data_IF_318944724300
#
_entry.id   IF_318944724300
#
_cell.length_a   1.000
_cell.length_b   1.000
_cell.length_c   1.000
_cell.angle_alpha   90.00
_cell.angle_beta   90.00
_cell.angle_gamma   90.00
#
_symmetry.space_group_name_H-M   'P 1'
#
loop_
_entity.id
_entity.type
_entity.pdbx_description
1 polymer ?
#
# COMPACT_ATOMS: atom_id res chain seq x y z
N UNK A 1 28.21 -41.93 44.53
CA UNK A 1 27.37 -42.25 43.53
C UNK A 1 25.75 -42.86 43.69
N UNK A 2 24.91 -41.67 42.74
CA UNK A 2 23.61 -41.65 42.79
C UNK A 2 23.27 -41.06 41.84
N UNK A 3 22.00 -41.91 41.27
CA UNK A 3 21.54 -41.85 40.10
C UNK A 3 20.94 -40.79 40.10
N UNK A 4 20.19 -40.18 38.79
CA UNK A 4 18.78 -39.52 37.90
C UNK A 4 19.00 -39.84 36.51
N UNK A 5 17.72 -40.35 36.37
CA UNK A 5 17.43 -40.61 34.37
C UNK A 5 17.04 -39.81 34.01
N UNK A 6 17.27 -39.83 32.73
CA UNK A 6 16.78 -39.19 31.33
C UNK A 6 15.67 -39.67 30.47
N UNK A 7 14.76 -39.77 30.74
CA UNK A 7 13.85 -40.16 29.43
C UNK A 7 13.54 -39.21 28.49
N UNK A 8 13.96 -39.98 27.27
CA UNK A 8 13.53 -39.00 26.16
C UNK A 8 12.37 -39.52 25.08
N UNK A 9 11.52 -39.28 25.32
CA UNK A 9 10.43 -38.89 24.17
C UNK A 9 10.57 -38.97 23.56
N UNK A 10 10.59 -40.15 22.37
CA UNK A 10 10.40 -39.96 21.05
C UNK A 10 9.08 -40.23 20.79
N UNK A 11 8.34 -38.73 20.38
CA UNK A 11 7.03 -39.27 18.87
C UNK A 11 7.05 -39.19 17.52
N UNK A 12 6.90 -40.01 17.22
CA UNK A 12 6.65 -40.57 16.13
C UNK A 12 5.56 -40.70 15.45
N UNK A 13 4.82 -39.53 14.49
CA UNK A 13 3.75 -39.56 14.03
C UNK A 13 3.47 -40.16 12.19
N UNK A 14 3.25 -40.74 12.18
CA UNK A 14 3.25 -41.49 10.34
C UNK A 14 2.64 -40.33 9.57
N UNK A 15 2.92 -40.60 8.44
CA UNK A 15 2.18 -39.95 7.38
C UNK A 15 1.27 -40.62 6.64
N UNK A 16 0.15 -40.54 7.00
CA UNK A 16 -1.21 -41.76 5.96
C UNK A 16 -1.12 -40.72 4.67
N UNK A 17 -0.95 -41.11 3.34
CA UNK A 17 -1.93 -40.57 2.34
C UNK A 17 -3.18 -41.22 2.13
N UNK A 18 -4.15 -40.15 2.04
CA UNK A 18 -5.57 -40.05 1.88
C UNK A 18 -5.97 -40.19 0.08
N UNK A 19 -5.48 -40.65 -1.01
CA UNK A 19 -5.72 -40.37 -2.13
C UNK A 19 -7.04 -40.20 -1.95
N UNK A 20 -7.81 -39.07 -2.54
CA UNK A 20 -9.27 -38.55 -3.40
C UNK A 20 -9.38 -38.65 -4.54
N UNK A 21 -10.84 -38.82 -4.89
CA UNK A 21 -10.94 -38.70 -6.54
C UNK A 21 -10.75 -37.91 -7.04
N UNK A 22 -10.18 -37.57 -8.17
CA UNK A 22 -10.24 -36.52 -9.16
C UNK A 22 -11.35 -36.43 -9.70
N UNK A 23 -11.95 -34.80 -9.57
CA UNK A 23 -12.98 -34.56 -10.44
C UNK A 23 -12.37 -33.66 -11.34
N UNK A 24 -12.24 -34.81 -13.12
CA UNK A 24 -11.88 -33.68 -14.00
C UNK A 24 -12.83 -32.69 -14.38
N UNK A 25 -12.38 -31.85 -14.37
CA UNK A 25 -13.68 -30.22 -15.51
C UNK A 25 -13.01 -31.43 -16.81
N UNK A 26 -14.55 -31.15 -17.30
CA UNK A 26 -14.67 -31.57 -18.74
C UNK A 26 -15.43 -30.18 -19.25
N UNK A 27 -14.05 -30.12 -20.43
CA UNK A 27 -14.91 -28.78 -20.79
C UNK A 27 -15.44 -28.64 -22.26
N UNK A 28 -16.80 -28.08 -21.89
CA UNK A 28 -18.12 -28.71 -22.47
C UNK A 28 -18.01 -26.76 -23.15
N UNK A 29 -18.37 -26.21 -24.13
CA UNK A 29 -18.59 -24.93 -24.04
C UNK A 29 -20.25 -24.47 -24.35
N UNK A 30 -20.52 -23.30 -23.89
CA UNK A 30 -21.87 -22.44 -23.61
C UNK A 30 -22.60 -22.57 -24.71
N UNK A 31 -23.25 -22.81 -25.59
CA UNK A 31 -24.35 -22.19 -26.22
C UNK A 31 -24.83 -20.87 -25.74
N UNK A 32 -24.47 -20.05 -26.96
CA UNK A 32 -24.87 -18.65 -26.54
C UNK A 32 -26.59 -18.81 -26.96
N UNK A 33 -27.82 -19.68 -26.60
CA UNK A 33 -29.06 -19.49 -26.80
C UNK A 33 -29.98 -19.78 -25.56
N UNK A 34 -30.18 -18.89 -24.70
CA UNK A 34 -31.38 -18.92 -23.76
C UNK A 34 -31.06 -17.71 -22.34
N UNK A 35 -31.24 -16.58 -22.62
CA UNK A 35 -31.31 -15.48 -21.72
C UNK A 35 -32.14 -14.04 -22.91
N UNK A 36 -33.36 -14.53 -23.76
CA UNK A 36 -33.74 -13.57 -23.69
C UNK A 36 -34.99 -12.85 -22.99
N UNK A 37 -34.90 -11.74 -22.37
CA UNK A 37 -35.83 -11.24 -21.03
C UNK A 37 -36.55 -9.93 -21.92
N UNK A 38 -38.17 -10.31 -22.17
CA UNK A 38 -38.89 -9.31 -22.92
C UNK A 38 -38.31 -7.34 -22.65
N UNK A 39 -38.22 -7.15 -24.13
CA UNK A 39 -38.09 -5.15 -24.25
C UNK A 39 -39.68 -4.88 -24.01
N UNK A 40 -39.69 -4.26 -23.21
CA UNK A 40 -41.28 -3.52 -23.73
C UNK A 40 -40.92 -2.41 -24.05
N UNK A 41 -41.18 -1.61 -25.42
CA UNK A 41 -41.34 -0.66 -25.68
C UNK A 41 -42.44 -0.25 -25.15
N UNK A 42 -42.29 1.86 -24.85
CA UNK A 42 -43.47 2.29 -24.87
C UNK A 42 -44.41 3.03 -26.10
N UNK A 43 -45.37 3.09 -26.17
CA UNK A 43 -45.86 3.91 -27.42
C UNK A 43 -46.91 4.86 -26.46
N UNK A 44 -47.31 5.90 -27.91
CA UNK A 44 -47.59 7.46 -27.19
C UNK A 44 -48.86 7.71 -27.20
N UNK A 45 -49.68 8.22 -26.28
CA UNK A 45 -50.76 8.75 -26.73
C UNK A 45 -51.50 8.56 -24.99
N UNK A 46 -52.46 9.47 -23.98
CA UNK A 46 -52.72 10.62 -24.61
C UNK A 46 -53.34 11.70 -23.09
N UNK A 47 -52.86 12.65 -23.25
CA UNK A 47 -53.03 13.80 -22.33
C UNK A 47 -54.84 13.68 -21.34
N UNK A 48 -54.21 14.12 -20.41
CA UNK A 48 -54.97 14.36 -18.99
C UNK A 48 -54.57 14.59 -17.57
N UNK A 49 -54.60 16.09 -17.64
CA UNK A 49 -53.89 16.85 -16.05
C UNK A 49 -54.31 16.41 -15.43
N UNK A 50 -53.00 16.40 -14.18
CA UNK A 50 -53.20 17.10 -12.86
C UNK A 50 -51.95 17.52 -12.71
N UNK A 51 -52.46 18.95 -11.95
CA UNK A 51 -50.97 20.17 -11.73
C UNK A 51 -50.75 19.66 -10.09
N UNK A 52 -49.45 19.40 -10.06
CA UNK A 52 -48.68 20.29 -8.76
C UNK A 52 -47.33 20.86 -9.01
N UNK A 53 -46.65 21.80 -8.34
CA UNK A 53 -45.51 22.68 -8.44
C UNK A 53 -44.27 21.72 -8.78
N UNK A 54 -43.52 21.90 -9.65
CA UNK A 54 -41.97 21.62 -9.47
C UNK A 54 -41.34 22.95 -9.43
N UNK A 55 -41.10 23.57 -8.39
CA UNK A 55 -39.99 24.30 -8.38
C UNK A 55 -38.94 24.14 -9.12
N UNK A 56 -38.12 24.66 -9.87
CA UNK A 56 -36.41 24.43 -10.64
C UNK A 56 -35.66 24.04 -9.86
N UNK A 57 -35.43 22.59 -10.01
CA UNK A 57 -34.12 22.03 -8.66
C UNK A 57 -32.52 22.96 -9.64
N UNK A 58 -32.27 24.07 -8.80
CA UNK A 58 -30.92 24.70 -8.94
C UNK A 58 -30.22 23.63 -8.65
N UNK A 59 -28.98 23.80 -9.28
CA UNK A 59 -27.44 23.21 -9.46
C UNK A 59 -27.13 23.33 -7.70
N UNK A 60 -27.17 21.91 -7.00
CA UNK A 60 -26.56 21.46 -5.84
C UNK A 60 -25.39 22.11 -5.49
N UNK A 61 -25.71 24.01 -4.55
CA UNK A 61 -24.43 24.18 -3.75
C UNK A 61 -23.74 22.94 -3.10
N UNK A 62 -22.79 22.66 -3.32
CA UNK A 62 -22.05 21.92 -2.42
C UNK A 62 -21.41 22.11 -1.21
N UNK A 63 -22.26 22.30 -0.45
CA UNK A 63 -22.01 22.68 1.17
C UNK A 63 -21.28 21.63 1.47
N UNK A 64 -20.31 22.02 2.50
CA UNK A 64 -19.28 20.90 2.84
C UNK A 64 -19.21 20.25 3.91
N UNK A 65 -20.50 20.98 4.73
CA UNK A 65 -21.05 19.56 6.06
C UNK A 65 -22.13 18.86 5.52
N UNK A 66 -22.56 18.94 4.56
CA UNK A 66 -23.45 17.68 4.02
C UNK A 66 -22.07 16.64 3.55
N UNK A 67 -22.14 16.68 2.82
CA UNK A 67 -20.90 15.40 3.03
C UNK A 67 -20.45 15.29 3.80
N UNK A 68 -20.06 15.71 4.99
CA UNK A 68 -19.27 15.38 6.07
C UNK A 68 -20.17 13.92 7.18
N UNK A 69 -21.31 14.88 7.17
CA UNK A 69 -22.30 13.88 8.20
C UNK A 69 -22.65 12.58 6.81
N UNK A 70 -22.73 12.75 5.58
CA UNK A 70 -23.11 11.56 4.89
C UNK A 70 -21.55 10.55 4.87
N UNK A 71 -20.57 11.11 5.15
CA UNK A 71 -18.98 10.33 5.31
C UNK A 71 -19.45 9.83 6.58
N UNK A 72 -19.31 10.10 7.45
CA UNK A 72 -19.85 10.00 9.10
C UNK A 72 -20.63 8.48 8.48
N UNK A 73 -21.84 8.95 8.30
CA UNK A 73 -23.01 7.91 8.86
C UNK A 73 -22.29 6.79 7.86
N UNK A 74 -21.75 6.89 6.51
CA UNK A 74 -21.10 5.85 5.97
C UNK A 74 -20.04 4.86 6.41
N UNK A 75 -19.13 5.61 7.31
CA UNK A 75 -18.21 4.95 8.14
C UNK A 75 -18.42 4.33 8.85
N UNK A 76 -19.44 4.55 9.71
CA UNK A 76 -19.85 4.17 11.27
C UNK A 76 -20.93 2.66 10.05
N UNK A 77 -21.55 2.65 8.96
CA UNK A 77 -21.96 1.85 8.67
C UNK A 77 -20.89 0.57 8.54
N UNK A 78 -19.22 1.01 8.42
CA UNK A 78 -18.38 0.05 7.83
C UNK A 78 -17.64 0.37 6.63
N UNK A 79 -18.39 1.14 5.78
CA UNK A 79 -17.44 1.43 4.31
C UNK A 79 -16.12 1.49 4.78
N UNK A 80 -15.34 0.71 3.96
CA UNK A 80 -13.77 0.96 4.12
C UNK A 80 -13.22 1.84 3.39
N UNK A 81 -13.62 2.48 2.19
CA UNK A 81 -13.52 4.21 1.66
C UNK A 81 -13.82 4.98 2.64
N UNK A 82 -15.13 5.05 3.15
CA UNK A 82 -15.33 6.01 3.92
C UNK A 82 -14.90 6.26 5.38
N UNK A 83 -14.47 5.32 5.51
CA UNK A 83 -13.24 4.88 7.27
C UNK A 83 -12.07 5.27 6.97
N UNK A 84 -11.46 5.20 5.85
CA UNK A 84 -9.95 5.35 5.49
C UNK A 84 -9.98 7.05 5.32
N UNK A 85 -11.11 7.63 4.40
CA UNK A 85 -11.64 9.19 4.38
C UNK A 85 -11.34 9.95 5.35
N UNK A 86 -11.45 9.72 6.79
CA UNK A 86 -12.06 9.73 7.58
C UNK A 86 -10.93 10.18 8.52
N UNK A 87 -9.86 8.84 8.54
CA UNK A 87 -9.25 8.80 9.51
C UNK A 87 -8.15 9.48 8.43
N UNK A 88 -7.83 9.24 7.40
CA UNK A 88 -6.96 10.76 6.63
C UNK A 88 -7.65 12.30 7.17
N UNK A 89 -8.76 12.20 7.16
CA UNK A 89 -8.92 13.84 7.59
C UNK A 89 -8.75 14.34 8.90
N UNK A 90 -9.21 13.63 9.66
CA UNK A 90 -8.58 13.43 11.20
C UNK A 90 -6.91 13.37 11.02
N UNK A 91 -6.18 12.58 10.58
CA UNK A 91 -4.73 12.34 10.76
C UNK A 91 -3.80 14.14 9.87
N UNK A 92 -5.18 14.74 9.20
CA UNK A 92 -4.52 15.76 8.42
C UNK A 92 -4.63 17.31 8.46
N UNK A 93 -5.89 16.95 9.93
CA UNK A 93 -6.50 17.97 9.96
C UNK A 93 -7.59 18.84 8.90
N UNK A 94 -7.78 17.89 8.02
CA UNK A 94 -8.49 18.07 6.74
C UNK A 94 -9.91 18.95 6.79
N UNK A 95 -10.52 19.75 7.37
CA UNK A 95 -12.10 20.25 7.48
C UNK A 95 -12.70 19.52 8.68
N UNK A 96 -11.57 19.13 9.79
CA UNK A 96 -12.09 18.72 11.22
C UNK A 96 -10.74 19.29 12.02
N UNK A 97 -10.84 19.30 13.10
CA UNK A 97 -9.79 19.62 13.89
C UNK A 97 -9.19 18.20 13.94
N UNK A 98 -7.29 18.03 13.93
CA UNK A 98 -6.23 17.35 14.08
C UNK A 98 -6.86 16.38 15.04
N UNK A 99 -7.16 14.87 15.12
CA UNK A 99 -6.79 13.97 15.59
C UNK A 99 -6.66 12.79 15.36
N UNK A 100 -5.13 12.62 15.79
CA UNK A 100 -4.24 11.34 15.80
C UNK A 100 -4.97 10.25 16.28
N UNK A 101 -6.05 10.32 17.33
CA UNK A 101 -6.54 9.01 18.27
C UNK A 101 -7.79 8.20 17.67
N UNK A 102 -8.23 9.53 16.80
CA UNK A 102 -9.52 9.10 16.02
C UNK A 102 -9.16 8.78 14.75
N UNK A 103 -8.12 9.58 13.87
CA UNK A 103 -7.24 8.73 13.08
C UNK A 103 -7.17 6.89 13.16
N UNK A 104 -5.64 7.22 14.31
CA UNK A 104 -5.88 5.72 14.35
C UNK A 104 -6.83 4.72 14.93
N UNK A 105 -8.03 5.03 14.92
CA UNK A 105 -9.07 4.14 15.45
C UNK A 105 -9.60 3.53 14.41
N UNK A 106 -10.25 4.69 13.65
CA UNK A 106 -10.59 4.46 11.85
C UNK A 106 -9.57 3.66 11.05
N UNK A 107 -8.56 3.27 11.42
CA UNK A 107 -7.63 3.06 10.12
C UNK A 107 -7.54 1.28 11.25
N UNK A 108 -7.73 1.31 12.43
CA UNK A 108 -7.59 0.22 13.12
C UNK A 108 -8.90 -0.93 12.61
N UNK A 109 -10.05 0.05 12.85
CA UNK A 109 -11.63 -0.62 12.53
C UNK A 109 -11.12 -1.45 10.95
N UNK A 110 -10.31 -0.57 9.79
CA UNK A 110 -9.98 -1.40 9.25
C UNK A 110 -9.28 -2.12 8.39
N UNK A 111 -8.24 -2.33 9.43
CA UNK A 111 -7.36 -3.39 9.38
C UNK A 111 -8.10 -4.46 10.15
N UNK A 112 -8.72 -4.64 10.91
CA UNK A 112 -9.29 -5.45 12.17
C UNK A 112 -10.59 -6.05 11.43
N UNK A 113 -11.08 -5.58 10.29
CA UNK A 113 -12.51 -5.67 9.74
C UNK A 113 -12.10 -6.72 8.56
N UNK A 114 -10.86 -6.49 7.76
CA UNK A 114 -10.63 -6.82 6.22
C UNK A 114 -9.24 -7.26 6.59
N UNK A 115 -8.46 -7.75 7.39
CA UNK A 115 -7.18 -8.14 7.28
C UNK A 115 -7.15 -9.63 6.59
N UNK A 116 -8.29 -10.15 6.95
CA UNK A 116 -8.14 -11.61 6.08
C UNK A 116 -8.75 -11.62 4.77
N UNK A 117 -9.06 -10.43 4.30
CA UNK A 117 -9.58 -9.88 2.94
C UNK A 117 -8.44 -10.38 2.05
N UNK A 118 -9.00 -11.29 0.59
CA UNK A 118 -8.02 -11.11 -0.44
C UNK A 118 -7.14 -10.06 -1.13
N UNK A 119 -5.62 -10.21 -1.29
CA UNK A 119 -4.95 -9.26 -1.78
C UNK A 119 -5.93 -9.14 -3.27
N UNK A 120 -6.32 -9.72 -3.64
CA UNK A 120 -7.06 -9.10 -5.24
C UNK A 120 -8.47 -8.30 -5.03
N UNK A 121 -9.19 -7.97 -3.80
CA UNK A 121 -10.29 -7.78 -3.45
C UNK A 121 -10.42 -6.19 -3.79
N UNK A 122 -11.31 -5.38 -3.75
CA UNK A 122 -11.74 -4.09 -4.25
C UNK A 122 -10.84 -3.30 -3.73
N UNK A 123 -10.78 -3.65 -1.97
CA UNK A 123 -10.34 -2.69 -1.17
C UNK A 123 -9.37 -2.94 -0.49
N UNK A 124 -8.29 -4.35 -1.25
CA UNK A 124 -7.29 -4.48 -0.71
C UNK A 124 -6.42 -3.32 -0.47
N UNK A 125 -6.22 -1.89 -1.71
CA UNK A 125 -5.35 -0.64 -1.56
C UNK A 125 -5.46 -0.20 -0.33
N UNK A 126 -6.78 0.34 0.17
CA UNK A 126 -7.14 0.95 1.03
C UNK A 126 -6.58 -0.33 2.85
N UNK A 127 -7.03 -1.32 2.32
CA UNK A 127 -6.42 -1.90 3.67
C UNK A 127 -5.35 -2.36 4.13
N UNK A 128 -4.33 -2.52 3.15
CA UNK A 128 -3.45 -2.25 3.05
C UNK A 128 -2.42 -0.72 3.60
N UNK A 129 -2.78 0.24 2.73
CA UNK A 129 -3.11 1.92 3.63
C UNK A 129 -2.83 2.22 4.83
N UNK A 130 -4.27 1.61 5.66
CA UNK A 130 -4.67 1.11 6.27
C UNK A 130 -3.63 0.73 7.71
N UNK A 131 -2.86 -0.51 7.16
CA UNK A 131 -1.82 -1.09 8.03
C UNK A 131 -0.48 -0.79 8.38
N UNK A 132 -0.41 0.50 7.05
CA UNK A 132 0.60 1.33 7.15
C UNK A 132 0.80 2.30 7.69
N UNK A 133 -0.34 3.45 7.95
CA UNK A 133 -1.00 4.25 8.70
C UNK A 133 -0.89 3.61 9.81
N UNK A 134 -1.27 2.44 10.85
CA UNK A 134 -1.17 1.90 11.57
C UNK A 134 0.79 2.18 12.19
N UNK A 135 1.28 1.01 11.50
CA UNK A 135 2.77 0.99 11.50
C UNK A 135 3.39 2.41 11.91
N UNK A 136 3.16 3.33 11.16
CA UNK A 136 3.50 4.75 10.92
C UNK A 136 3.21 5.17 12.54
N UNK A 137 2.14 5.21 12.95
CA UNK A 137 1.18 5.36 14.17
C UNK A 137 2.38 4.63 15.58
N UNK A 138 1.92 3.59 15.46
CA UNK A 138 2.86 2.28 16.35
C UNK A 138 4.94 3.25 16.05
N UNK A 139 5.09 3.72 15.02
CA UNK A 139 6.29 3.97 14.98
C UNK A 139 7.04 5.28 15.96
N UNK A 140 5.69 6.33 15.51
CA UNK A 140 6.21 7.43 15.78
C UNK A 140 5.49 7.77 17.73
N UNK A 141 4.45 6.98 18.01
CA UNK A 141 3.35 6.60 18.92
C UNK A 141 2.39 8.19 18.90
N UNK A 142 1.56 7.96 19.89
CA UNK A 142 0.59 9.45 19.58
C UNK A 142 0.39 10.31 21.20
N UNK A 143 0.97 11.50 21.23
CA UNK A 143 1.43 11.94 22.35
C UNK A 143 -0.23 12.30 23.23
N UNK A 144 0.04 11.93 24.77
CA UNK A 144 -1.11 11.68 25.32
C UNK A 144 -2.10 11.31 25.40
N UNK A 145 -1.53 9.67 25.14
CA UNK A 145 -2.58 8.72 24.61
C UNK A 145 -2.12 7.60 25.11
N UNK A 146 -2.69 5.86 24.49
CA UNK A 146 -2.27 4.75 25.57
C UNK A 146 -1.68 4.40 24.21
N UNK A 147 -1.69 4.79 23.21
CA UNK A 147 -0.62 4.21 21.73
C UNK A 147 0.68 4.56 21.96
N UNK A 148 1.40 3.92 22.70
CA UNK A 148 2.82 3.90 22.68
C UNK A 148 3.88 3.83 21.18
N UNK A 149 4.87 4.47 21.46
CA UNK A 149 6.15 4.33 20.60
C UNK A 149 6.16 2.64 20.85
N UNK A 150 6.14 2.01 19.75
CA UNK A 150 6.30 0.53 19.64
C UNK A 150 6.58 0.19 18.01
N UNK A 151 7.93 -0.24 17.67
CA UNK A 151 9.00 -0.54 16.70
C UNK A 151 8.51 -2.06 16.23
N UNK A 152 8.25 -2.97 17.11
CA UNK A 152 7.59 -4.00 17.01
C UNK A 152 6.75 -4.58 16.20
N UNK A 153 5.54 -3.57 16.78
CA UNK A 153 4.23 -3.12 16.48
C UNK A 153 3.95 -2.95 14.95
N UNK A 154 4.66 -1.57 14.61
CA UNK A 154 5.36 -1.06 13.22
C UNK A 154 5.96 -1.73 12.46
N UNK A 155 6.68 -2.91 12.77
CA UNK A 155 7.34 -3.70 12.30
C UNK A 155 6.11 -5.34 11.66
N UNK A 156 5.56 -5.48 12.53
CA UNK A 156 4.88 -6.19 12.20
C UNK A 156 3.09 -5.90 11.05
N UNK A 157 2.80 -4.53 11.58
CA UNK A 157 2.09 -3.90 10.39
C UNK A 157 2.37 -3.64 8.59
N UNK A 158 3.64 -3.33 9.09
CA UNK A 158 4.19 -3.31 7.42
C UNK A 158 4.43 -4.70 7.12
N UNK A 159 5.37 -5.11 7.85
CA UNK A 159 5.83 -6.59 7.24
C UNK A 159 4.51 -7.41 6.59
N UNK A 160 3.02 -7.29 6.91
CA UNK A 160 1.90 -7.86 6.82
C UNK A 160 1.33 -6.99 5.91
N UNK A 161 1.61 -5.81 5.70
CA UNK A 161 1.17 -4.86 4.57
C UNK A 161 2.34 -5.52 3.28
N UNK A 162 3.13 -5.40 3.55
CA UNK A 162 4.49 -5.26 2.53
C UNK A 162 4.39 -6.96 1.56
N UNK A 163 3.90 -7.86 2.73
CA UNK A 163 4.15 -9.52 2.13
C UNK A 163 2.82 -9.99 1.99
N UNK A 164 1.33 -9.04 2.06
CA UNK A 164 0.40 -9.95 1.87
C UNK A 164 -0.15 -9.14 0.98
N UNK A 165 -0.30 -7.78 1.40
CA UNK A 165 -0.57 -7.18 0.01
C UNK A 165 0.53 -6.36 -1.06
N UNK A 166 1.41 -6.95 -0.78
CA UNK A 166 2.58 -6.22 -1.63
C UNK A 166 2.27 -4.90 -1.52
N UNK A 167 2.14 -3.97 -1.01
CA UNK A 167 2.20 -2.54 -0.56
C UNK A 167 3.56 -1.82 -0.50
N UNK A 168 3.50 -1.22 -1.85
CA UNK A 168 5.16 -0.55 -1.90
C UNK A 168 5.07 0.56 -0.53
N UNK A 169 4.57 1.18 -0.39
CA UNK A 169 4.83 1.80 1.12
C UNK A 169 5.26 1.20 2.19
N UNK A 170 4.39 0.44 2.58
CA UNK A 170 4.95 -0.91 3.63
C UNK A 170 6.51 -1.27 3.14
N UNK A 171 6.38 -1.75 1.75
CA UNK A 171 7.59 -2.10 1.80
C UNK A 171 8.83 -0.99 1.82
N UNK A 172 8.83 0.19 0.92
CA UNK A 172 9.79 1.04 1.68
C UNK A 172 10.26 1.56 3.46
N UNK A 173 8.86 1.47 3.86
CA UNK A 173 8.81 1.79 5.42
C UNK A 173 9.59 0.66 6.30
N UNK A 174 9.42 -0.65 5.86
CA UNK A 174 9.91 -1.92 6.39
C UNK A 174 11.52 -1.96 6.02
N UNK A 175 11.86 -1.88 4.72
CA UNK A 175 12.93 -1.62 4.20
C UNK A 175 13.36 -0.15 5.13
N UNK A 176 13.25 0.48 5.63
CA UNK A 176 14.03 2.09 6.34
C UNK A 176 14.08 1.25 7.29
N UNK A 177 13.07 0.31 8.66
CA UNK A 177 13.10 -0.38 9.86
C UNK A 177 14.29 -1.15 9.99
N UNK A 178 14.77 -1.87 8.49
CA UNK A 178 15.70 -2.71 8.62
C UNK A 178 17.28 -1.70 8.14
N UNK A 179 17.37 -0.94 7.18
CA UNK A 179 18.60 0.04 7.09
C UNK A 179 19.22 0.99 8.10
N UNK A 180 18.25 1.36 9.28
CA UNK A 180 18.00 2.65 9.78
C UNK A 180 18.85 2.27 11.34
N UNK A 181 18.84 0.52 11.78
CA UNK A 181 19.91 0.44 12.61
C UNK A 181 21.26 0.79 12.65
N UNK A 182 22.05 1.59 13.37
CA UNK A 182 23.23 1.79 13.85
C UNK A 182 23.83 0.73 13.42
N UNK A 183 23.59 -0.19 13.97
CA UNK A 183 24.41 -1.83 13.94
C UNK A 183 23.83 -2.99 13.12
N UNK A 184 23.21 -2.51 11.83
CA UNK A 184 22.18 -3.28 11.28
C UNK A 184 23.12 -4.46 10.73
N UNK A 185 22.89 -5.81 11.12
CA UNK A 185 23.64 -6.97 10.61
C UNK A 185 23.57 -6.49 9.08
N UNK A 186 24.64 -7.75 8.53
CA UNK A 186 24.41 -8.30 7.16
C UNK A 186 23.41 -8.37 6.62
N UNK A 187 22.41 -9.46 7.74
CA UNK A 187 21.49 -9.76 6.72
C UNK A 187 20.34 -8.74 7.08
N UNK A 188 20.19 -7.59 7.80
CA UNK A 188 19.31 -6.71 7.82
C UNK A 188 19.39 -5.80 6.98
N UNK A 189 20.84 -5.24 6.79
CA UNK A 189 21.12 -4.85 5.27
C UNK A 189 20.85 -5.24 4.13
N UNK A 190 20.64 -7.15 4.17
CA UNK A 190 19.96 -7.88 3.19
C UNK A 190 18.32 -7.64 3.03
N UNK A 191 18.05 -7.58 3.59
CA UNK A 191 16.62 -7.33 3.95
C UNK A 191 15.84 -6.07 3.51
N UNK A 192 16.68 -5.65 4.03
CA UNK A 192 16.07 -3.91 3.66
C UNK A 192 16.41 -3.45 2.38
N UNK A 193 17.77 -3.62 1.70
CA UNK A 193 18.17 -3.61 -0.05
C UNK A 193 17.01 -4.33 -0.73
N UNK A 194 16.81 -5.85 0.11
CA UNK A 194 15.43 -6.42 -0.93
C UNK A 194 14.32 -5.79 -0.87
N UNK A 195 13.42 -5.07 0.18
CA UNK A 195 12.80 -4.60 0.59
C UNK A 195 11.95 -3.25 -0.32
N UNK A 196 13.00 -2.64 -0.02
CA UNK A 196 13.71 -1.76 -1.11
C UNK A 196 13.89 -1.56 -2.41
N UNK A 197 13.88 -2.72 -2.95
CA UNK A 197 14.09 -2.66 -4.40
C UNK A 197 12.88 -2.94 -4.77
N UNK A 198 11.94 -4.29 -4.28
CA UNK A 198 10.55 -4.31 -4.67
C UNK A 198 9.52 -3.01 -4.41
N UNK A 199 10.14 -2.20 -3.66
CA UNK A 199 9.07 -0.62 -3.65
C UNK A 199 9.70 0.07 -4.89
N UNK A 200 10.77 0.23 -4.96
CA UNK A 200 11.67 1.29 -5.87
C UNK A 200 10.62 0.34 -7.21
N UNK A 201 10.97 -0.83 -7.91
CA UNK A 201 10.31 -1.43 -8.63
C UNK A 201 8.55 -1.07 -8.86
N UNK A 202 7.77 -1.17 -8.23
CA UNK A 202 6.37 -0.66 -7.85
C UNK A 202 6.21 1.28 -7.80
N UNK A 203 7.06 1.88 -8.15
CA UNK A 203 7.56 3.26 -8.41
C UNK A 203 6.94 3.76 -7.20
N UNK A 204 7.63 3.23 -6.47
CA UNK A 204 7.24 4.19 -4.88
C UNK A 204 8.73 5.01 -4.86
N UNK A 205 8.57 6.33 -5.22
CA UNK A 205 9.50 7.35 -5.33
C UNK A 205 10.85 7.59 -4.16
N UNK A 206 10.43 7.54 -2.86
CA UNK A 206 11.17 7.65 -1.51
C UNK A 206 12.13 6.68 -1.78
N UNK A 207 11.85 5.15 -2.32
CA UNK A 207 12.98 4.48 -2.07
C UNK A 207 13.40 4.13 -3.53
N UNK A 208 12.87 4.61 -4.83
CA UNK A 208 13.59 5.22 -5.39
C UNK A 208 15.19 5.76 -5.49
N UNK A 209 14.46 6.65 -4.81
CA UNK A 209 15.32 7.92 -3.89
C UNK A 209 16.78 7.16 -3.09
N UNK A 210 16.17 6.46 -2.30
CA UNK A 210 17.35 5.76 -1.13
C UNK A 210 17.95 4.56 -1.93
N UNK A 211 17.41 3.61 -2.94
CA UNK A 211 18.41 3.01 -3.62
C UNK A 211 19.07 3.57 -4.56
N UNK A 212 18.68 4.63 -4.91
CA UNK A 212 19.24 5.39 -6.32
C UNK A 212 20.38 6.20 -4.92
N UNK A 213 20.77 6.36 -4.09
CA UNK A 213 21.36 6.87 -3.24
C UNK A 213 22.51 5.57 -3.03
N UNK A 214 21.85 4.57 -2.62
CA UNK A 214 22.99 3.40 -2.27
C UNK A 214 23.90 3.02 -3.08
N UNK A 215 23.19 2.77 -4.66
CA UNK A 215 24.05 2.43 -5.66
C UNK A 215 24.76 3.06 -6.45
N UNK A 216 24.66 4.62 -6.18
CA UNK A 216 25.80 5.55 -6.60
C UNK A 216 26.73 5.80 -5.70
N UNK A 217 26.82 5.79 -4.06
CA UNK A 217 27.21 5.75 -3.20
C UNK A 217 28.17 4.45 -3.14
N UNK A 218 27.26 3.28 -3.01
CA UNK A 218 28.43 2.10 -3.20
C UNK A 218 28.18 1.82 -1.69
N UNK A 219 27.34 2.15 -0.65
CA UNK A 219 27.01 1.54 0.27
C UNK A 219 26.63 0.00 0.79
N UNK A 220 27.93 -0.64 0.75
CA UNK A 220 27.95 -1.98 1.16
C UNK A 220 27.42 -2.70 -0.17
N UNK A 221 27.62 -2.03 -1.28
CA UNK A 221 27.33 -2.62 -2.65
C UNK A 221 28.05 -2.19 -3.72
N UNK A 222 28.91 -2.92 -4.52
CA UNK A 222 29.48 -2.49 -5.63
C UNK A 222 28.88 -1.39 -6.21
N UNK A 223 29.76 0.21 -6.24
CA UNK A 223 29.15 1.03 -6.78
C UNK A 223 28.11 1.00 -8.53
N UNK A 224 27.11 1.06 -8.69
CA UNK A 224 26.64 1.33 -9.51
C UNK A 224 26.12 2.89 -10.27
N UNK A 225 26.56 3.66 -10.79
CA UNK A 225 26.48 4.64 -10.33
C UNK A 225 25.70 5.25 -11.35
N UNK A 226 25.98 5.17 -12.42
CA UNK A 226 24.95 4.79 -13.57
C UNK A 226 23.32 4.14 -13.52
N UNK A 227 23.62 3.19 -12.54
CA UNK A 227 21.79 2.90 -12.27
C UNK A 227 21.42 3.68 -11.07
N UNK A 228 22.26 4.01 -10.48
CA UNK A 228 21.72 4.92 -8.62
C UNK A 228 21.53 6.26 -9.85
N UNK A 229 21.96 6.79 -10.65
CA UNK A 229 21.59 8.18 -10.73
C UNK A 229 20.14 7.71 -12.43
N UNK A 230 19.86 6.76 -13.14
CA UNK A 230 18.51 6.48 -13.39
C UNK A 230 17.88 6.43 -12.21
N UNK A 231 17.65 5.91 -10.86
CA UNK A 231 16.72 5.88 -10.25
C UNK A 231 16.68 6.81 -9.40
N UNK A 232 17.56 8.02 -9.00
CA UNK A 232 17.55 9.35 -8.65
C UNK A 232 16.57 9.93 -9.34
N UNK A 233 16.87 9.34 -10.76
CA UNK A 233 15.94 10.40 -12.07
C UNK A 233 14.56 10.58 -11.74
N UNK A 234 14.03 9.00 -11.99
CA UNK A 234 12.47 8.63 -11.73
C UNK A 234 12.07 9.06 -10.44
N UNK A 235 12.42 8.85 -9.31
CA UNK A 235 12.34 9.66 -8.03
C UNK A 235 11.96 10.77 -8.06
N UNK A 236 13.42 11.47 -8.63
CA UNK A 236 13.08 13.66 -8.66
C UNK A 236 11.63 13.47 -9.33
N UNK A 237 11.70 13.09 -10.25
CA UNK A 237 9.93 13.41 -11.11
C UNK A 237 8.65 13.03 -10.78
N UNK A 238 8.80 11.88 -9.47
CA UNK A 238 7.41 11.45 -8.79
C UNK A 238 7.80 12.10 -7.79
N UNK A 239 8.64 13.30 -7.10
CA UNK A 239 8.94 13.53 -5.99
C UNK A 239 7.56 14.82 -5.46
N UNK A 240 7.32 14.72 -4.14
CA UNK A 240 6.25 16.14 -3.73
C UNK A 240 7.17 17.20 -3.52
N UNK A 241 6.47 18.19 -3.25
CA UNK A 241 7.68 19.39 -2.52
C UNK A 241 8.02 19.51 -1.37
N UNK A 242 7.49 18.92 -0.89
CA UNK A 242 8.03 18.49 0.99
C UNK A 242 9.28 16.76 0.75
N UNK A 243 9.25 16.85 -0.26
CA UNK A 243 10.59 16.14 -0.43
C UNK A 243 11.93 16.52 -1.09
N UNK A 244 12.04 18.05 -0.76
CA UNK A 244 13.18 18.20 -1.64
C UNK A 244 14.85 17.30 -1.12
N UNK A 245 14.73 17.06 0.12
CA UNK A 245 16.10 15.66 0.24
C UNK A 245 16.25 14.57 -1.51
N UNK A 246 14.92 14.63 -1.86
CA UNK A 246 15.15 13.77 -3.15
C UNK A 246 15.91 14.39 -4.07
N UNK A 247 15.35 15.53 -4.34
CA UNK A 247 15.94 16.64 -5.59
C UNK A 247 17.53 16.77 -4.86
N UNK A 248 17.53 17.36 -3.93
CA UNK A 248 19.04 17.33 -3.46
C UNK A 248 19.79 16.24 -3.50
N UNK A 249 19.24 14.99 -3.43
CA UNK A 249 20.21 13.78 -3.26
C UNK A 249 20.18 13.54 -5.18
N UNK A 250 19.52 13.94 -5.87
CA UNK A 250 19.37 13.66 -7.23
C UNK A 250 20.92 14.48 -8.04
N UNK A 251 20.68 16.00 -7.38
CA UNK A 251 21.60 16.72 -7.84
C UNK A 251 23.08 16.82 -7.25
N UNK A 252 23.67 16.04 -6.16
CA UNK A 252 24.82 15.64 -5.19
C UNK A 252 25.11 14.71 -6.45
N UNK A 253 24.38 13.70 -6.80
CA UNK A 253 24.56 12.52 -7.71
C UNK A 253 24.85 13.09 -8.88
N UNK A 254 24.37 13.91 -9.21
CA UNK A 254 24.55 14.07 -10.88
C UNK A 254 25.95 15.02 -11.08
N UNK A 255 25.75 16.05 -10.20
CA UNK A 255 27.38 16.73 -10.18
C UNK A 255 28.38 16.38 -10.20
N UNK A 256 28.39 14.91 -9.38
CA UNK A 256 29.26 13.49 -9.22
C UNK A 256 29.92 13.09 -10.14
N UNK A 257 28.63 12.69 -11.22
CA UNK A 257 28.52 11.98 -11.94
C UNK A 257 29.37 11.82 -13.66
N UNK A 258 30.26 11.04 -14.06
CA UNK A 258 30.65 11.34 -15.06
C UNK A 258 29.96 11.59 -16.15
N UNK A 259 30.52 11.73 -17.61
CA UNK A 259 29.40 11.67 -18.28
C UNK A 259 29.03 10.80 -18.96
N UNK A 260 29.73 9.12 -19.04
CA UNK A 260 29.21 7.93 -19.44
C UNK A 260 28.74 7.10 -18.78
N UNK A 261 28.79 8.01 -16.92
CA UNK A 261 27.49 7.33 -15.92
C UNK A 261 26.35 8.26 -16.38
N UNK A 262 26.26 9.32 -16.92
CA UNK A 262 24.81 10.07 -17.38
C UNK A 262 24.27 9.36 -18.18
N UNK A 263 25.10 9.05 -19.51
CA UNK A 263 24.75 9.17 -20.76
C UNK A 263 24.40 7.18 -20.64
N UNK A 264 24.53 6.44 -19.81
CA UNK A 264 24.31 5.24 -19.65
C UNK A 264 22.92 4.86 -18.52
N UNK A 265 22.92 6.34 -17.59
CA UNK A 265 21.70 6.25 -16.44
C UNK A 265 20.52 6.79 -17.75
N UNK A 266 20.49 7.64 -18.40
CA UNK A 266 19.98 8.41 -19.52
C UNK A 266 19.33 6.82 -20.32
N UNK A 267 20.11 5.91 -20.91
CA UNK A 267 19.84 5.09 -22.07
C UNK A 267 18.83 3.86 -21.19
N UNK A 268 18.94 3.64 -19.32
CA UNK A 268 18.43 2.47 -18.46
C UNK A 268 17.33 3.31 -18.14
N UNK A 269 16.75 4.62 -18.56
CA UNK A 269 15.92 5.29 -18.36
C UNK A 269 14.66 4.89 -19.21
N UNK A 270 15.29 5.25 -20.52
CA UNK A 270 14.70 4.69 -21.31
C UNK A 270 14.16 3.53 -21.79
N UNK A 271 14.77 2.21 -21.37
CA UNK A 271 14.58 1.26 -21.28
C UNK A 271 13.78 0.80 -19.84
N UNK A 272 13.68 1.69 -19.34
CA UNK A 272 12.22 1.01 -17.81
C UNK A 272 11.61 1.89 -18.49
N UNK A 273 11.26 3.00 -18.80
CA UNK A 273 10.29 3.22 -19.07
C UNK A 273 9.47 2.80 -20.62
N UNK A 274 10.39 2.40 -21.36
CA UNK A 274 9.56 1.46 -22.45
C UNK A 274 8.94 0.27 -22.11
N UNK A 275 9.92 -0.87 -21.32
CA UNK A 275 9.33 -1.64 -20.46
C UNK A 275 7.90 -1.48 -19.93
N UNK A 276 7.70 -0.42 -19.45
CA UNK A 276 6.22 -0.08 -18.61
C UNK A 276 5.41 0.42 -19.31
N UNK A 277 5.60 0.49 -20.45
CA UNK A 277 4.06 0.51 -21.52
C UNK A 277 3.38 -0.30 -22.15
N UNK A 278 4.33 -1.32 -21.74
CA UNK A 278 4.12 -2.41 -22.90
C UNK A 278 3.34 -3.40 -22.09
#
# INVERSE_FOLDING_TARGET
MRTFKRAIFAFALGAIPVAGPGFGFDGAPVSPQDTVLPVVAPQPGTAGALKRAATPVAPAATSPTSSFSTLQYQAEGGHPVAQWKLGKMYAEGDGVIQDDMRAFEYFSRIANAHAEDSPSAPQASIVANAFVALGRYYLSGIPNSKVKADTERAREMFSYAASYFGNADAQYDLARLYLKTPDASRDDFRYGARWLGLAAQKGQHQAQALLGQMLFNGDRLPPQRARGLMWLTLARDSATPEEAWIKESYNRAIAKASEDDRAMALQMLEHWVQGRRD
#
